data_IF_345166220712
#
_entry.id   IF_345166220712
#
_cell.length_a   1.000
_cell.length_b   1.000
_cell.length_c   1.000
_cell.angle_alpha   90.00
_cell.angle_beta   90.00
_cell.angle_gamma   90.00
#
_symmetry.space_group_name_H-M   'P 1'
#
loop_
_entity.id
_entity.type
_entity.pdbx_description
1 polymer ?
#
# COMPACT_ATOMS: atom_id res chain seq x y z
N UNK A 1 -2.91 13.69 -62.02
CA UNK A 1 -2.12 13.08 -60.95
C UNK A 1 -1.07 13.98 -59.93
N UNK A 2 -1.31 14.51 -58.91
CA UNK A 2 -1.21 15.69 -57.62
C UNK A 2 -0.20 14.12 -57.18
N UNK A 3 1.42 14.87 -57.18
CA UNK A 3 2.15 13.99 -55.99
C UNK A 3 1.95 14.74 -54.46
N UNK A 4 2.04 13.70 -53.92
CA UNK A 4 1.75 14.71 -52.41
C UNK A 4 3.06 15.01 -52.24
N UNK A 5 3.74 16.22 -52.09
CA UNK A 5 4.77 16.69 -51.16
C UNK A 5 4.41 16.37 -49.94
N UNK A 6 5.23 15.87 -49.46
CA UNK A 6 5.57 15.19 -48.05
C UNK A 6 6.60 16.35 -47.48
N UNK A 7 6.06 17.22 -46.65
CA UNK A 7 6.82 18.13 -45.43
C UNK A 7 7.78 17.47 -44.49
N UNK A 8 9.10 17.64 -44.68
CA UNK A 8 9.57 16.57 -43.20
C UNK A 8 9.27 17.96 -42.37
N UNK A 9 8.78 17.22 -41.38
CA UNK A 9 7.94 17.72 -40.22
C UNK A 9 9.09 17.79 -39.45
N UNK A 10 9.64 19.62 -39.33
CA UNK A 10 10.73 20.12 -38.62
C UNK A 10 10.87 19.46 -37.74
N UNK A 11 11.87 18.47 -36.63
CA UNK A 11 11.73 17.91 -35.20
C UNK A 11 11.68 19.14 -34.61
N UNK A 12 11.54 20.02 -33.74
CA UNK A 12 11.46 20.84 -32.71
C UNK A 12 12.36 20.39 -32.16
N UNK A 13 13.61 20.83 -32.43
CA UNK A 13 15.06 21.07 -31.98
C UNK A 13 14.88 21.69 -30.45
N UNK A 14 14.04 21.25 -29.67
CA UNK A 14 13.89 21.77 -28.11
C UNK A 14 12.41 21.26 -27.62
N UNK A 15 12.87 20.10 -26.83
CA UNK A 15 12.25 19.35 -25.94
C UNK A 15 12.74 18.22 -25.06
N UNK A 16 14.09 18.41 -25.05
CA UNK A 16 14.87 17.54 -24.34
C UNK A 16 15.37 18.51 -22.94
N UNK A 17 14.33 19.50 -22.95
CA UNK A 17 14.30 19.93 -21.58
C UNK A 17 13.10 20.50 -20.74
N UNK A 18 12.38 19.70 -21.07
CA UNK A 18 11.02 19.92 -19.96
C UNK A 18 10.60 18.39 -19.57
N UNK A 19 11.50 17.71 -18.73
CA UNK A 19 11.33 16.06 -18.61
C UNK A 19 10.86 16.61 -17.05
N UNK A 20 11.35 17.80 -16.28
CA UNK A 20 10.58 18.09 -14.82
C UNK A 20 9.96 19.45 -15.37
N UNK A 21 8.83 19.42 -14.46
CA UNK A 21 7.82 21.02 -14.92
C UNK A 21 8.84 21.60 -13.27
N UNK A 22 9.44 23.03 -13.79
CA UNK A 22 10.10 23.53 -13.10
C UNK A 22 9.45 24.16 -12.39
N UNK A 23 7.47 23.79 -12.23
CA UNK A 23 7.07 24.29 -10.96
C UNK A 23 6.75 23.42 -9.95
N UNK A 24 7.64 22.11 -10.27
CA UNK A 24 7.17 21.59 -8.71
C UNK A 24 8.98 20.95 -8.26
N UNK A 25 9.49 22.17 -7.71
CA UNK A 25 10.42 22.18 -7.34
C UNK A 25 11.46 21.41 -7.40
N UNK A 26 11.66 19.88 -8.03
CA UNK A 26 12.82 19.00 -8.19
C UNK A 26 13.77 19.57 -8.72
N UNK A 27 13.48 20.45 -9.69
CA UNK A 27 15.17 20.93 -10.40
C UNK A 27 14.93 22.50 -10.36
N UNK A 28 16.45 22.69 -9.92
CA UNK A 28 16.59 24.47 -9.68
C UNK A 28 17.16 24.47 -11.10
N UNK A 29 16.51 25.71 -11.61
CA UNK A 29 17.29 25.99 -12.92
C UNK A 29 17.91 27.89 -12.98
N UNK A 30 18.90 27.94 -12.97
CA UNK A 30 19.53 29.14 -13.05
C UNK A 30 19.18 30.33 -14.33
N UNK A 31 19.05 31.13 -13.60
CA UNK A 31 18.43 32.11 -14.99
C UNK A 31 18.97 32.60 -15.74
N UNK A 32 20.40 32.97 -15.40
CA UNK A 32 21.03 33.21 -16.29
C UNK A 32 21.83 32.21 -17.12
N UNK A 33 22.41 31.38 -16.59
CA UNK A 33 22.87 29.89 -17.46
C UNK A 33 21.82 29.09 -18.45
N UNK A 34 20.76 28.71 -17.23
CA UNK A 34 20.10 27.61 -18.33
C UNK A 34 20.00 26.76 -17.78
N UNK A 35 21.14 26.18 -16.69
CA UNK A 35 21.59 24.97 -16.15
C UNK A 35 21.16 24.48 -15.12
N UNK A 36 20.09 23.36 -15.51
CA UNK A 36 19.41 22.82 -14.83
C UNK A 36 20.33 21.96 -13.48
N UNK A 37 19.91 22.37 -12.28
CA UNK A 37 20.60 21.38 -10.83
C UNK A 37 19.18 20.90 -9.75
N UNK A 38 19.77 19.34 -9.60
CA UNK A 38 18.97 19.44 -8.46
C UNK A 38 19.04 20.03 -7.18
N UNK A 39 17.44 19.38 -6.98
CA UNK A 39 16.94 20.49 -5.78
C UNK A 39 17.02 20.36 -4.34
N UNK A 40 17.67 18.89 -3.84
CA UNK A 40 17.74 18.23 -3.36
C UNK A 40 18.49 16.58 -3.16
N UNK A 41 19.32 16.35 -1.93
CA UNK A 41 20.43 15.43 -2.16
C UNK A 41 19.24 13.65 -3.18
N UNK A 42 17.92 13.41 -2.51
CA UNK A 42 17.44 12.52 -3.03
C UNK A 42 17.12 13.01 -4.75
N UNK A 43 17.40 13.87 -5.45
CA UNK A 43 17.04 13.95 -6.55
C UNK A 43 18.64 13.68 -7.15
N UNK A 44 19.61 14.33 -6.91
CA UNK A 44 20.58 14.14 -7.21
C UNK A 44 20.69 12.78 -7.26
N UNK A 45 20.65 11.73 -6.21
CA UNK A 45 20.71 10.47 -5.60
C UNK A 45 20.46 9.65 -7.19
N UNK A 46 19.23 10.32 -7.12
CA UNK A 46 18.41 9.09 -8.60
C UNK A 46 19.08 9.94 -10.05
N UNK A 47 19.28 11.34 -10.09
CA UNK A 47 19.85 12.37 -11.09
C UNK A 47 20.55 11.13 -12.21
N UNK A 48 21.42 10.29 -11.99
CA UNK A 48 22.02 9.24 -13.61
C UNK A 48 20.82 8.31 -13.74
N UNK A 49 19.68 8.20 -13.45
CA UNK A 49 18.49 7.56 -13.89
C UNK A 49 17.38 8.22 -14.65
N UNK A 50 18.15 9.55 -14.84
CA UNK A 50 17.12 10.39 -15.36
C UNK A 50 16.84 10.35 -16.90
N UNK A 51 16.43 9.67 -17.82
CA UNK A 51 16.16 10.03 -19.11
C UNK A 51 17.21 8.60 -19.71
N UNK A 52 17.74 8.27 -19.00
CA UNK A 52 19.13 6.81 -19.37
C UNK A 52 18.63 5.69 -19.05
N UNK A 53 17.42 5.37 -18.30
CA UNK A 53 16.96 4.14 -17.97
C UNK A 53 15.46 4.51 -18.41
N UNK A 54 15.05 2.75 -18.71
CA UNK A 54 13.73 2.69 -19.19
C UNK A 54 12.65 3.12 -17.54
N UNK A 55 12.13 3.51 -17.90
CA UNK A 55 10.74 3.79 -16.65
C UNK A 55 10.40 2.11 -16.30
N UNK A 56 10.15 1.13 -16.83
CA UNK A 56 10.36 -0.16 -16.27
C UNK A 56 10.93 -1.08 -15.52
N UNK A 57 12.44 -0.14 -15.96
CA UNK A 57 13.60 -1.07 -14.81
C UNK A 57 13.52 0.25 -14.02
N UNK A 58 13.13 1.15 -13.62
CA UNK A 58 13.39 2.21 -12.62
C UNK A 58 12.02 1.82 -11.22
N UNK A 59 11.46 1.42 -11.62
CA UNK A 59 10.01 0.30 -10.26
C UNK A 59 11.03 -0.43 -9.79
N UNK A 60 11.31 -1.60 -10.51
CA UNK A 60 12.13 -2.91 -9.92
C UNK A 60 12.71 -2.32 -9.10
N UNK A 61 13.92 -1.47 -9.71
CA UNK A 61 15.18 -1.26 -9.00
C UNK A 61 14.94 -0.49 -7.63
N UNK A 62 14.18 0.77 -7.92
CA UNK A 62 13.55 0.93 -6.26
C UNK A 62 13.37 -0.09 -5.80
N UNK A 63 12.10 -0.89 -5.99
CA UNK A 63 11.55 -2.02 -4.91
C UNK A 63 12.98 -3.23 -4.63
N UNK A 64 13.97 -3.07 -5.19
CA UNK A 64 15.16 -3.89 -4.76
C UNK A 64 15.80 -3.05 -3.72
N UNK A 65 16.09 -1.82 -3.77
CA UNK A 65 16.88 -1.26 -2.74
C UNK A 65 16.05 -0.78 -2.10
N UNK A 66 14.96 -0.49 -1.98
CA UNK A 66 14.23 -0.38 -0.78
C UNK A 66 14.21 -1.44 0.10
N UNK A 67 13.96 -3.00 -0.55
CA UNK A 67 13.78 -4.04 -0.20
C UNK A 67 15.37 -4.63 0.82
N UNK A 68 16.35 -4.38 -0.11
CA UNK A 68 17.84 -4.04 0.74
C UNK A 68 17.93 -3.31 2.06
N UNK A 69 17.85 -1.90 1.99
CA UNK A 69 17.78 -1.36 3.48
C UNK A 69 16.76 -1.84 4.19
N UNK A 70 15.31 -2.21 4.16
CA UNK A 70 14.41 -3.27 5.36
C UNK A 70 14.98 -4.11 5.44
N UNK A 71 15.71 -5.00 4.85
CA UNK A 71 16.66 -6.33 4.89
C UNK A 71 17.36 -6.25 6.22
N UNK A 72 18.42 -4.98 5.54
CA UNK A 72 19.34 -4.67 6.45
C UNK A 72 19.06 -4.51 7.65
N UNK A 73 17.86 -4.14 8.19
CA UNK A 73 17.57 -3.60 9.43
C UNK A 73 17.29 -4.60 10.14
N UNK A 74 16.62 -5.69 9.74
CA UNK A 74 16.33 -6.58 10.39
C UNK A 74 17.23 -7.83 11.33
N UNK A 75 18.83 -7.41 10.50
CA UNK A 75 19.57 -8.51 11.42
C UNK A 75 19.67 -7.96 13.00
N UNK A 76 19.23 -6.65 13.35
CA UNK A 76 19.40 -5.90 14.49
C UNK A 76 18.29 -6.75 15.70
N UNK A 77 18.72 -6.68 16.76
CA UNK A 77 17.70 -6.76 18.09
C UNK A 77 16.31 -6.46 17.47
N UNK A 78 15.41 -7.08 18.58
CA UNK A 78 13.65 -6.93 18.62
C UNK A 78 13.73 -6.57 20.05
N UNK A 79 11.85 -5.90 20.13
CA UNK A 79 11.49 -5.39 21.27
C UNK A 79 11.62 -6.62 21.70
N UNK A 80 12.13 -6.34 23.13
CA UNK A 80 12.23 -7.49 24.17
C UNK A 80 13.15 -8.87 24.01
N UNK A 81 13.86 -8.51 23.41
CA UNK A 81 15.12 -9.42 22.82
C UNK A 81 15.93 -10.02 24.32
N UNK A 82 15.68 -10.94 24.97
CA UNK A 82 16.40 -11.61 25.93
C UNK A 82 16.00 -10.72 27.74
N UNK A 83 14.55 -10.69 27.88
CA UNK A 83 14.37 -9.89 28.67
C UNK A 83 12.68 -10.55 29.57
N UNK A 84 13.13 -11.64 30.11
CA UNK A 84 12.13 -12.41 30.75
C UNK A 84 11.62 -11.34 32.51
N UNK A 85 10.77 -11.15 33.15
CA UNK A 85 9.43 -12.50 32.50
C UNK A 85 8.06 -11.85 31.41
N UNK A 86 8.42 -10.65 31.11
CA UNK A 86 7.19 -10.16 29.71
C UNK A 86 8.29 -9.91 29.05
N UNK A 87 8.52 -10.78 27.86
CA UNK A 87 9.06 -10.17 26.73
C UNK A 87 8.11 -9.23 25.55
N UNK A 88 8.86 -8.39 24.12
CA UNK A 88 8.02 -7.88 23.86
C UNK A 88 7.38 -7.88 23.09
N UNK A 89 6.85 -6.98 21.95
CA UNK A 89 6.17 -7.40 20.62
C UNK A 89 6.39 -8.06 19.97
N UNK A 90 7.70 -9.24 19.72
CA UNK A 90 7.50 -10.07 19.02
C UNK A 90 7.39 -11.45 19.74
N UNK A 91 7.56 -11.61 20.81
CA UNK A 91 6.95 -12.61 21.70
C UNK A 91 5.69 -12.53 21.50
N UNK A 92 4.87 -11.59 21.60
CA UNK A 92 3.05 -11.47 21.50
C UNK A 92 2.71 -11.64 20.06
N UNK A 93 3.38 -11.06 19.32
CA UNK A 93 2.92 -11.87 17.67
C UNK A 93 3.64 -13.25 17.68
N UNK A 94 4.68 -13.86 18.09
CA UNK A 94 4.75 -15.46 17.98
C UNK A 94 3.56 -15.73 18.49
N UNK A 95 3.09 -15.43 20.19
CA UNK A 95 2.20 -16.27 20.90
C UNK A 95 0.74 -16.05 19.59
N UNK A 96 0.98 -14.77 18.85
CA UNK A 96 -0.94 -15.38 18.34
C UNK A 96 -0.17 -16.15 17.20
N UNK A 97 0.87 -16.40 16.37
CA UNK A 97 0.71 -17.59 15.42
C UNK A 97 0.72 -18.88 16.30
N UNK A 98 1.15 -19.01 17.86
CA UNK A 98 1.56 -20.35 18.77
C UNK A 98 -0.67 -20.59 18.82
N UNK A 99 -1.18 -19.37 18.96
CA UNK A 99 -2.83 -19.74 19.11
C UNK A 99 -3.21 -19.87 17.96
N UNK A 100 -3.11 -19.58 16.87
CA UNK A 100 -4.04 -19.54 15.73
C UNK A 100 -2.80 -20.69 15.06
N UNK A 101 -2.95 -21.98 14.80
CA UNK A 101 -2.28 -23.04 14.53
C UNK A 101 -1.98 -23.50 13.15
N UNK A 102 -3.88 -22.77 13.05
CA UNK A 102 -4.55 -23.73 11.29
C UNK A 102 -4.52 -22.27 10.41
N UNK A 103 -3.88 -21.45 10.93
CA UNK A 103 -3.52 -20.11 9.66
C UNK A 103 -2.56 -21.08 8.60
N UNK A 104 -2.55 -20.67 7.32
CA UNK A 104 -1.78 -20.46 6.80
C UNK A 104 -0.05 -19.93 6.96
N UNK A 105 0.12 -19.21 7.35
CA UNK A 105 1.33 -18.93 7.97
C UNK A 105 2.16 -19.91 8.91
N UNK A 106 0.91 -19.66 9.92
CA UNK A 106 1.39 -20.66 11.37
C UNK A 106 1.76 -22.28 10.61
N UNK A 107 0.84 -22.87 9.59
CA UNK A 107 1.29 -23.86 9.22
C UNK A 107 2.54 -24.11 8.62
N UNK A 108 3.13 -23.13 7.30
CA UNK A 108 4.51 -22.63 7.19
C UNK A 108 5.22 -22.73 8.40
N UNK A 109 5.37 -21.89 9.53
CA UNK A 109 6.42 -22.33 10.37
C UNK A 109 6.32 -23.63 10.62
N UNK A 110 5.43 -24.03 10.99
CA UNK A 110 5.55 -25.31 11.38
C UNK A 110 5.67 -26.41 10.98
N UNK A 111 5.84 -26.56 9.46
CA UNK A 111 6.05 -27.18 8.30
C UNK A 111 7.62 -27.10 8.51
N UNK A 112 8.32 -25.76 8.86
CA UNK A 112 9.82 -25.95 8.90
C UNK A 112 10.63 -26.49 10.04
N UNK A 113 9.63 -26.29 11.33
CA UNK A 113 10.52 -26.25 12.75
C UNK A 113 8.70 -26.23 13.68
N UNK A 114 8.19 -27.58 13.98
CA UNK A 114 7.20 -27.36 14.73
C UNK A 114 7.63 -26.85 16.35
N UNK A 115 8.55 -26.94 16.59
CA UNK A 115 8.87 -26.00 17.92
C UNK A 115 8.41 -24.81 18.03
N UNK A 116 8.25 -23.70 16.97
CA UNK A 116 8.16 -22.08 17.03
C UNK A 116 6.90 -21.88 17.51
N UNK A 117 5.84 -22.96 17.43
CA UNK A 117 4.69 -22.62 17.51
C UNK A 117 3.93 -23.53 18.23
N UNK A 118 4.68 -24.81 18.90
CA UNK A 118 4.22 -25.32 19.69
C UNK A 118 3.59 -24.80 21.37
N UNK A 119 2.19 -25.09 21.32
CA UNK A 119 1.19 -24.57 22.58
C UNK A 119 1.96 -24.91 23.92
N UNK A 120 1.73 -23.71 24.69
CA UNK A 120 3.04 -24.07 25.43
C UNK A 120 4.21 -24.14 26.03
N UNK A 121 4.71 -24.83 24.93
CA UNK A 121 6.07 -24.99 24.75
C UNK A 121 7.01 -24.30 24.26
N UNK A 122 6.25 -23.29 23.37
CA UNK A 122 7.30 -22.28 22.44
C UNK A 122 7.69 -21.01 23.19
N UNK A 123 7.01 -21.14 24.79
CA UNK A 123 7.07 -19.69 25.43
C UNK A 123 8.25 -19.28 24.98
N UNK A 124 9.19 -17.70 24.72
CA UNK A 124 10.46 -17.31 25.05
C UNK A 124 11.27 -17.82 24.16
N UNK A 125 10.89 -18.45 23.37
CA UNK A 125 11.68 -19.35 22.22
C UNK A 125 12.66 -17.88 21.68
N UNK A 126 14.34 -18.20 21.80
CA UNK A 126 14.84 -17.53 21.13
C UNK A 126 15.55 -17.97 20.23
N UNK A 127 15.07 -18.52 19.07
CA UNK A 127 15.73 -19.27 17.69
C UNK A 127 16.34 -18.05 16.88
N UNK A 128 17.09 -18.37 16.66
CA UNK A 128 18.33 -16.93 15.29
C UNK A 128 17.42 -17.39 14.29
N UNK A 129 16.83 -18.88 13.42
CA UNK A 129 15.74 -19.19 12.16
C UNK A 129 14.77 -18.46 12.64
N UNK A 130 13.85 -18.84 13.62
CA UNK A 130 12.47 -18.43 13.80
C UNK A 130 12.47 -16.53 13.73
N UNK A 131 13.42 -15.72 14.18
CA UNK A 131 13.57 -14.72 14.05
C UNK A 131 14.11 -14.13 12.25
N UNK A 132 14.58 -14.97 11.64
CA UNK A 132 14.68 -14.90 10.18
C UNK A 132 13.19 -15.44 9.31
N UNK A 133 12.20 -16.02 10.08
CA UNK A 133 11.33 -16.29 9.79
C UNK A 133 9.97 -15.07 9.87
N UNK A 134 10.12 -15.07 11.37
CA UNK A 134 9.25 -13.51 11.88
C UNK A 134 9.64 -12.43 10.91
N UNK A 135 10.73 -12.00 10.89
CA UNK A 135 11.24 -11.09 9.78
C UNK A 135 10.66 -10.81 8.43
N UNK A 136 10.65 -12.16 8.16
CA UNK A 136 10.27 -12.61 6.29
C UNK A 136 8.96 -12.15 6.27
N UNK A 137 7.95 -12.79 7.70
CA UNK A 137 6.56 -12.73 7.62
C UNK A 137 5.96 -10.84 7.43
N UNK A 138 6.73 -10.17 8.47
CA UNK A 138 6.64 -8.69 8.28
C UNK A 138 7.15 -8.46 6.41
N UNK A 139 8.04 -8.58 5.91
CA UNK A 139 8.67 -8.07 4.71
C UNK A 139 7.41 -8.33 3.58
N UNK A 140 7.26 -9.65 3.73
CA UNK A 140 5.97 -10.75 2.55
C UNK A 140 5.54 -9.67 2.96
N UNK A 141 5.06 -9.29 3.93
CA UNK A 141 2.90 -9.08 4.18
C UNK A 141 2.99 -7.17 3.47
N UNK A 142 4.30 -6.62 3.79
CA UNK A 142 4.35 -5.10 3.26
C UNK A 142 4.47 -5.53 1.94
N UNK A 143 5.06 -5.96 1.45
CA UNK A 143 5.21 -6.25 -0.26
C UNK A 143 3.71 -6.92 -0.98
N UNK A 144 3.04 -7.63 -0.39
CA UNK A 144 1.60 -7.83 -0.86
C UNK A 144 0.94 -6.53 -0.42
N UNK A 145 0.63 -6.06 0.69
CA UNK A 145 -0.33 -4.53 1.15
C UNK A 145 0.46 -3.34 1.10
N UNK A 146 1.39 -2.97 1.56
CA UNK A 146 1.88 -1.96 1.40
C UNK A 146 2.16 -1.05 0.29
N UNK A 147 3.26 -1.89 -0.68
CA UNK A 147 4.01 -1.58 -1.47
C UNK A 147 2.73 -0.99 -3.31
N UNK A 148 2.08 -2.46 -3.44
CA UNK A 148 1.04 -2.17 -3.98
C UNK A 148 0.25 -0.70 -3.89
N UNK A 149 -0.76 -0.53 -2.74
CA UNK A 149 -1.33 0.03 -2.37
C UNK A 149 -0.58 2.03 -2.53
N UNK A 150 0.30 2.05 -2.28
CA UNK A 150 1.89 2.94 -2.19
C UNK A 150 1.48 3.72 -3.70
N UNK A 151 1.86 2.67 -4.46
CA UNK A 151 2.18 2.90 -6.10
C UNK A 151 0.91 3.05 -6.83
N UNK A 152 0.12 2.82 -6.67
CA UNK A 152 -1.31 2.60 -6.85
C UNK A 152 -1.73 4.32 -6.93
N UNK A 153 -2.09 4.46 -5.28
CA UNK A 153 -2.48 6.08 -5.10
C UNK A 153 -1.61 6.65 -5.55
N UNK A 154 -0.28 6.90 -5.53
CA UNK A 154 0.63 8.06 -5.32
C UNK A 154 0.60 8.03 -7.57
N UNK A 155 0.24 7.23 -8.21
CA UNK A 155 0.75 7.13 -9.92
C UNK A 155 -1.08 8.08 -10.36
N UNK A 156 -2.18 6.79 -9.53
CA UNK A 156 -3.43 7.87 -10.15
C UNK A 156 -3.23 9.37 -9.42
N UNK A 157 -2.69 10.06 -8.26
CA UNK A 157 -2.54 11.33 -7.89
C UNK A 157 -1.58 11.90 -9.13
N UNK A 158 -0.16 11.20 -9.22
CA UNK A 158 0.47 11.88 -10.26
C UNK A 158 0.22 12.23 -11.81
N UNK A 159 -0.89 11.50 -12.03
CA UNK A 159 -1.96 11.42 -13.52
C UNK A 159 -2.72 12.51 -13.41
N UNK A 160 -2.90 12.65 -12.36
CA UNK A 160 -4.80 14.04 -12.35
C UNK A 160 -3.73 15.06 -12.07
N UNK A 161 -2.12 15.32 -11.29
CA UNK A 161 -2.11 16.51 -11.24
C UNK A 161 -0.76 16.61 -12.97
N UNK A 162 -0.74 15.65 -13.27
CA UNK A 162 0.15 15.66 -14.76
C UNK A 162 1.69 16.13 -14.35
N UNK A 163 1.82 14.89 -13.16
CA UNK A 163 3.07 15.05 -12.71
C UNK A 163 3.99 14.33 -13.67
N UNK A 164 5.22 14.15 -13.81
CA UNK A 164 5.96 13.19 -14.61
C UNK A 164 6.30 12.04 -13.89
N UNK A 165 6.43 11.18 -15.08
CA UNK A 165 7.33 9.96 -13.84
C UNK A 165 8.39 10.06 -13.24
N UNK A 166 9.40 10.74 -13.80
CA UNK A 166 10.43 11.19 -12.81
C UNK A 166 10.48 11.66 -11.59
N UNK A 167 9.35 12.48 -11.18
CA UNK A 167 8.81 13.18 -10.23
C UNK A 167 7.96 12.07 -9.30
N UNK A 168 7.09 11.32 -9.92
CA UNK A 168 6.77 10.08 -9.40
C UNK A 168 7.85 9.07 -8.97
N UNK A 169 8.58 8.95 -9.14
CA UNK A 169 9.88 8.26 -8.66
C UNK A 169 10.42 8.40 -7.50
N UNK A 170 10.66 9.49 -7.64
CA UNK A 170 11.29 10.54 -6.36
C UNK A 170 10.35 10.66 -5.21
N UNK A 171 8.96 10.74 -5.18
CA UNK A 171 8.18 10.78 -4.09
C UNK A 171 7.88 9.09 -3.76
N UNK A 172 7.99 8.18 -4.91
CA UNK A 172 7.84 6.84 -4.61
C UNK A 172 9.23 6.56 -3.57
N UNK A 173 10.30 6.80 -4.04
CA UNK A 173 11.60 6.27 -2.74
C UNK A 173 10.89 7.00 -1.32
N UNK A 174 11.15 8.60 -1.57
CA UNK A 174 11.05 9.21 -0.34
C UNK A 174 9.86 8.67 0.64
N UNK A 175 8.40 8.11 0.19
CA UNK A 175 7.59 7.42 1.17
C UNK A 175 8.18 5.93 1.42
N UNK A 176 8.48 5.54 0.42
CA UNK A 176 9.13 4.11 0.66
C UNK A 176 10.39 4.07 1.90
N UNK A 177 11.25 4.81 1.74
CA UNK A 177 12.60 5.29 2.20
C UNK A 177 12.19 6.09 3.87
N UNK A 178 10.89 6.02 4.17
CA UNK A 178 10.67 6.79 5.27
C UNK A 178 11.09 5.56 6.68
N UNK A 179 12.28 6.70 7.43
CA UNK A 179 12.99 5.78 8.72
C UNK A 179 12.36 5.55 9.83
N UNK A 180 10.74 5.95 9.93
CA UNK A 180 10.00 5.41 11.05
C UNK A 180 9.17 4.17 10.38
N UNK A 181 8.63 3.88 8.85
CA UNK A 181 8.15 2.74 9.06
C UNK A 181 9.29 1.65 9.02
N UNK A 182 10.37 1.90 8.49
CA UNK A 182 11.31 1.14 8.13
C UNK A 182 11.96 0.62 9.76
N UNK A 183 12.37 1.17 10.65
CA UNK A 183 12.47 0.95 12.57
C UNK A 183 11.23 0.05 13.06
N UNK A 184 10.60 0.85 13.05
CA UNK A 184 9.15 0.07 13.95
C UNK A 184 8.93 -1.20 13.22
N UNK A 185 8.43 -1.37 12.05
CA UNK A 185 7.86 -2.62 11.60
C UNK A 185 9.39 -3.59 11.29
N UNK A 186 10.38 -3.14 10.64
CA UNK A 186 11.75 -4.15 10.27
C UNK A 186 12.81 -4.51 11.47
N UNK A 187 12.51 -3.40 12.52
CA UNK A 187 13.41 -3.25 13.63
C UNK A 187 13.00 -3.66 15.07
N UNK A 188 11.43 -2.62 15.32
CA UNK A 188 11.13 -3.11 16.55
C UNK A 188 9.98 -4.26 16.78
N UNK A 189 9.96 -4.28 15.38
CA UNK A 189 9.00 -6.17 14.89
C UNK A 189 7.21 -5.66 15.27
N UNK A 190 7.09 -4.98 14.07
CA UNK A 190 5.27 -4.38 13.82
C UNK A 190 5.01 -4.84 12.71
N UNK A 191 3.72 -4.62 12.14
CA UNK A 191 2.94 -5.05 10.82
C UNK A 191 2.35 -4.17 10.46
N UNK A 192 2.38 -2.65 11.04
CA UNK A 192 2.11 -1.19 10.87
C UNK A 192 1.53 -0.85 9.28
N UNK A 193 3.03 -1.28 8.67
CA UNK A 193 3.02 -1.32 7.47
C UNK A 193 1.52 -1.94 6.23
N UNK A 194 1.40 -3.30 6.39
CA UNK A 194 0.07 -3.70 6.78
C UNK A 194 -1.66 -2.63 6.89
N UNK A 195 -1.14 -2.27 8.05
CA UNK A 195 -2.24 -1.40 8.21
C UNK A 195 -2.16 0.41 7.26
N UNK A 196 -1.12 0.32 7.50
CA UNK A 196 -1.04 1.48 6.29
C UNK A 196 -1.16 1.36 4.87
N UNK A 197 -0.88 0.42 4.79
CA UNK A 197 -1.06 -0.37 3.08
C UNK A 197 -2.89 -0.59 2.65
N UNK A 198 -3.15 -0.58 4.21
CA UNK A 198 -4.63 -0.68 4.22
C UNK A 198 -5.62 0.49 4.45
N UNK A 199 -4.40 1.79 4.60
CA UNK A 199 -5.23 2.84 5.36
C UNK A 199 -6.03 3.16 3.70
N UNK A 200 -5.43 2.92 2.41
CA UNK A 200 -6.04 3.34 1.40
C UNK A 200 -7.39 2.57 0.70
N UNK A 201 -7.80 1.55 2.17
CA UNK A 201 -8.68 1.02 2.07
C UNK A 201 -9.65 1.59 3.37
N UNK A 202 -9.04 2.37 3.99
CA UNK A 202 -9.22 2.66 5.51
C UNK A 202 -11.10 2.49 5.93
N UNK A 203 -11.86 2.62 4.23
CA UNK A 203 -13.50 2.77 4.76
C UNK A 203 -13.74 1.27 5.31
N UNK A 204 -13.29 0.42 4.70
CA UNK A 204 -13.50 -0.58 4.75
C UNK A 204 -12.60 -1.28 5.88
N UNK A 205 -11.77 -1.31 6.09
CA UNK A 205 -10.90 -1.59 7.30
C UNK A 205 -11.66 -0.95 9.04
N UNK A 206 -11.38 0.66 9.14
CA UNK A 206 -12.38 1.26 9.72
C UNK A 206 -13.72 0.35 10.28
N UNK A 207 -14.63 -0.15 9.43
CA UNK A 207 -16.24 -0.85 9.46
C UNK A 207 -15.95 -2.01 10.08
N UNK A 208 -14.74 -2.58 9.98
CA UNK A 208 -14.74 -3.93 9.95
C UNK A 208 -14.05 -4.20 11.99
N UNK A 209 -13.04 -2.58 11.95
CA UNK A 209 -13.16 -2.78 13.57
C UNK A 209 -14.11 -2.53 14.70
N UNK A 210 -14.78 -1.38 13.75
CA UNK A 210 -15.98 -0.96 14.71
C UNK A 210 -16.72 -1.52 16.38
N UNK A 211 -16.65 -3.16 15.98
CA UNK A 211 -17.10 -3.83 17.06
C UNK A 211 -15.54 -3.97 18.40
N UNK A 212 -14.66 -3.52 17.63
CA UNK A 212 -13.12 -3.59 18.87
C UNK A 212 -13.56 -2.26 19.67
N UNK A 213 -13.79 -1.12 18.38
CA UNK A 213 -13.63 0.41 18.79
C UNK A 213 -14.67 0.65 19.99
N UNK A 214 -16.02 -0.30 19.66
CA UNK A 214 -17.08 0.25 20.52
C UNK A 214 -16.95 -0.19 21.90
N UNK A 215 -16.26 -1.59 22.04
CA UNK A 215 -15.92 -2.14 23.16
C UNK A 215 -15.01 -1.63 24.15
N UNK A 216 -14.54 -0.62 23.49
CA UNK A 216 -13.16 0.48 23.86
C UNK A 216 -13.88 1.83 24.14
N UNK A 217 -15.26 2.23 24.23
CA UNK A 217 -15.98 3.13 23.89
C UNK A 217 -15.42 4.29 22.84
N UNK A 218 -14.57 3.85 21.66
CA UNK A 218 -14.72 4.61 20.89
C UNK A 218 -15.36 4.83 19.36
N UNK A 219 -17.05 4.71 20.03
CA UNK A 219 -17.87 4.58 19.00
C UNK A 219 -17.69 6.43 18.22
N UNK A 220 -17.46 6.72 18.91
CA UNK A 220 -18.41 8.28 18.39
C UNK A 220 -16.81 8.84 17.91
N UNK A 221 -15.98 8.84 18.47
CA UNK A 221 -14.00 9.07 17.23
C UNK A 221 -14.37 8.51 15.84
N UNK A 222 -14.80 7.16 15.84
CA UNK A 222 -14.94 6.14 15.10
C UNK A 222 -15.70 6.84 13.80
N UNK A 223 -17.05 7.35 14.02
CA UNK A 223 -17.64 8.46 13.18
C UNK A 223 -17.62 9.37 12.30
N UNK A 224 -17.13 10.43 13.66
CA UNK A 224 -16.38 11.31 13.25
C UNK A 224 -15.23 11.62 12.52
N UNK A 225 -13.99 10.55 12.49
CA UNK A 225 -12.94 10.63 11.78
C UNK A 225 -13.49 9.64 10.09
N UNK A 226 -13.96 8.82 10.84
CA UNK A 226 -14.72 7.93 8.77
C UNK A 226 -15.57 8.97 8.73
N UNK A 227 -16.13 9.80 8.68
CA UNK A 227 -17.36 10.72 7.82
C UNK A 227 -16.19 11.25 7.66
N UNK A 228 -15.48 12.31 8.26
CA UNK A 228 -14.70 13.40 8.12
C UNK A 228 -13.46 12.73 6.61
N UNK A 229 -12.95 11.79 6.74
CA UNK A 229 -12.02 10.99 5.90
C UNK A 229 -12.94 11.00 4.78
N UNK A 230 -14.19 10.36 4.86
CA UNK A 230 -15.04 10.36 3.70
C UNK A 230 -15.46 11.67 3.00
N UNK A 231 -15.73 12.29 3.64
CA UNK A 231 -15.90 13.75 3.46
C UNK A 231 -14.54 14.28 2.50
N UNK A 232 -13.30 14.61 2.95
CA UNK A 232 -12.48 14.85 2.66
C UNK A 232 -11.66 14.26 0.85
N UNK A 233 -12.00 12.69 0.96
CA UNK A 233 -11.59 12.18 -0.32
C UNK A 233 -12.73 12.28 -1.44
N UNK A 234 -14.03 12.97 -0.79
CA UNK A 234 -15.55 12.35 -1.90
C UNK A 234 -15.66 10.88 -2.14
N UNK A 235 -15.82 10.48 -0.71
CA UNK A 235 -16.18 8.74 -1.12
C UNK A 235 -17.74 9.05 -0.50
N UNK A 236 -18.60 8.03 -0.81
CA UNK A 236 -19.84 7.63 0.17
C UNK A 236 -19.76 7.37 1.66
N UNK A 237 -20.33 7.80 1.87
CA UNK A 237 -21.73 8.80 1.86
C UNK A 237 -21.58 10.18 1.08
N UNK A 238 -20.70 10.68 1.27
CA UNK A 238 -20.73 12.52 1.45
C UNK A 238 -20.73 12.64 0.20
N UNK A 239 -19.65 12.03 -0.63
CA UNK A 239 -19.93 12.38 -2.43
C UNK A 239 -20.54 11.30 -3.08
N UNK A 240 -21.09 11.14 -4.53
CA UNK A 240 -21.47 9.99 -5.22
C UNK A 240 -20.60 10.54 -6.34
N UNK A 241 -19.46 11.59 -6.36
CA UNK A 241 -18.81 11.62 -7.63
C UNK A 241 -18.02 10.74 -8.21
N UNK A 242 -17.78 9.49 -7.61
CA UNK A 242 -17.00 8.28 -7.72
C UNK A 242 -17.78 7.67 -8.84
N UNK A 243 -18.68 7.53 -8.72
CA UNK A 243 -19.92 6.86 -9.54
C UNK A 243 -20.27 7.67 -10.87
N UNK A 244 -20.28 8.48 -11.19
CA UNK A 244 -20.46 9.71 -12.42
C UNK A 244 -19.05 9.58 -13.34
N UNK A 245 -19.92 9.16 -14.71
CA UNK A 245 -19.14 8.99 -15.41
C UNK A 245 -17.75 10.05 -16.09
N UNK A 246 -18.00 11.17 -15.93
CA UNK A 246 -17.64 12.91 -16.41
C UNK A 246 -16.27 12.67 -15.71
N UNK A 247 -15.29 12.18 -14.77
CA UNK A 247 -14.26 12.51 -14.58
C UNK A 247 -13.22 11.06 -15.59
N UNK A 248 -11.53 11.90 -16.08
CA UNK A 248 -10.88 10.79 -16.65
C UNK A 248 -10.28 9.64 -15.35
N UNK A 249 -10.55 8.33 -15.97
CA UNK A 249 -10.49 7.19 -15.50
C UNK A 249 -11.30 6.16 -14.87
N UNK A 250 -12.23 6.02 -16.20
CA UNK A 250 -13.53 5.52 -16.12
C UNK A 250 -12.98 3.89 -15.43
N UNK A 251 -13.91 4.27 -14.24
CA UNK A 251 -14.13 1.92 -13.12
C UNK A 251 -15.45 1.63 -14.28
N UNK A 252 -15.22 0.35 -14.58
CA UNK A 252 -15.94 -0.35 -15.19
C UNK A 252 -17.37 -0.35 -14.23
N UNK A 253 -18.05 -0.51 -14.97
CA UNK A 253 -19.81 -0.93 -14.45
C UNK A 253 -19.48 -2.32 -13.55
N UNK A 254 -18.67 -3.14 -13.62
CA UNK A 254 -18.90 -4.36 -12.49
C UNK A 254 -17.72 -3.46 -11.32
N UNK A 255 -16.76 -2.32 -11.61
CA UNK A 255 -16.33 -2.15 -10.40
C UNK A 255 -17.23 -1.22 -9.80
N UNK A 256 -18.06 -0.13 -10.02
CA UNK A 256 -18.93 0.66 -10.15
C UNK A 256 -19.94 -0.05 -8.67
N UNK A 257 -20.74 -1.45 -9.07
CA UNK A 257 -21.43 -2.33 -8.61
C UNK A 257 -20.54 -2.86 -7.67
N UNK A 258 -19.56 -3.25 -7.44
CA UNK A 258 -18.65 -3.97 -6.38
C UNK A 258 -18.47 -2.49 -5.27
N UNK A 259 -18.00 -1.31 -5.28
CA UNK A 259 -18.13 -0.45 -4.57
C UNK A 259 -19.11 0.65 -3.81
N UNK A 260 -20.23 0.03 -4.40
CA UNK A 260 -21.73 0.31 -4.30
C UNK A 260 -22.34 -0.79 -3.40
N UNK A 261 -21.73 -1.73 -3.30
CA UNK A 261 -22.24 -3.29 -2.94
C UNK A 261 -21.59 -3.11 -1.63
N UNK A 262 -20.21 -2.83 -1.53
CA UNK A 262 -19.54 -2.83 -0.22
C UNK A 262 -19.98 -1.44 0.80
N UNK A 263 -20.38 -0.20 0.00
CA UNK A 263 -20.50 1.14 1.03
C UNK A 263 -22.03 0.56 1.31
N UNK A 264 -23.21 -0.10 0.71
CA UNK A 264 -23.85 -0.53 1.18
C UNK A 264 -24.50 -1.55 2.48
N UNK A 265 -23.47 -2.32 2.00
CA UNK A 265 -23.02 -3.33 3.32
C UNK A 265 -22.63 -2.93 4.40
N UNK A 266 -21.62 -2.28 4.33
CA UNK A 266 -21.26 -1.09 5.30
C UNK A 266 -22.63 -0.61 6.55
N UNK A 267 -22.87 0.63 5.48
CA UNK A 267 -24.30 1.28 6.38
C UNK A 267 -25.61 0.07 6.48
N UNK A 268 -25.74 -0.40 5.93
CA UNK A 268 -26.98 -1.59 6.49
C UNK A 268 -26.38 -2.53 7.66
N UNK A 269 -24.64 -2.87 7.45
CA UNK A 269 -24.28 -3.28 9.10
C UNK A 269 -24.33 -2.62 10.60
N UNK A 270 -24.22 -0.87 9.96
CA UNK A 270 -24.33 -0.44 11.02
C UNK A 270 -25.88 0.14 11.64
N UNK A 271 -26.78 -0.07 10.40
CA UNK A 271 -28.29 -0.12 10.88
C UNK A 271 -28.95 -1.14 11.74
N UNK A 272 -27.72 -2.59 11.54
CA UNK A 272 -28.63 -3.99 11.91
C UNK A 272 -27.58 -3.75 13.10
N UNK A 273 -26.63 -3.60 13.39
CA UNK A 273 -25.98 -3.69 14.95
C UNK A 273 -26.49 -2.49 15.87
N UNK A 274 -26.70 -1.17 15.32
CA UNK A 274 -27.55 -0.56 16.31
C UNK A 274 -29.27 -0.79 16.62
N UNK A 275 -29.72 -1.62 15.89
CA UNK A 275 -31.41 -1.64 16.09
C UNK A 275 -31.49 -3.36 16.29
N UNK A 276 -30.73 -4.30 16.68
CA UNK A 276 -30.60 -5.52 16.73
C UNK A 276 -29.45 -6.13 17.89
N UNK A 277 -30.44 -6.29 18.85
CA UNK A 277 -29.18 -6.91 19.84
C UNK A 277 -28.66 -8.32 19.65
N UNK A 278 -27.87 -8.28 20.66
CA UNK A 278 -27.08 -9.39 20.62
C UNK A 278 -27.96 -10.81 21.09
N UNK A 279 -27.98 -12.31 20.47
CA UNK A 279 -28.63 -12.97 21.24
C UNK A 279 -28.18 -13.28 22.33
N UNK A 280 -29.01 -13.69 23.43
CA UNK A 280 -28.74 -14.06 24.69
C UNK A 280 -27.53 -15.56 24.99
N UNK A 281 -27.46 -16.43 23.93
CA UNK A 281 -26.71 -17.35 23.80
C UNK A 281 -25.01 -17.05 22.92
N UNK A 282 -24.82 -15.80 22.22
CA UNK A 282 -23.94 -15.50 21.19
C UNK A 282 -23.60 -13.85 21.77
N UNK A 283 -22.68 -13.92 22.59
CA UNK A 283 -22.29 -12.36 22.84
C UNK A 283 -21.31 -11.76 21.16
N UNK A 284 -20.19 -13.09 20.86
CA UNK A 284 -19.71 -12.67 19.77
C UNK A 284 -20.29 -12.62 18.22
N UNK A 285 -21.77 -12.66 18.38
CA UNK A 285 -22.06 -12.96 16.96
C UNK A 285 -21.78 -12.29 16.43
N UNK A 286 -22.09 -11.12 16.51
CA UNK A 286 -21.88 -9.28 15.54
C UNK A 286 -20.59 -9.58 15.47
N UNK A 287 -19.56 -9.76 16.45
CA UNK A 287 -18.06 -9.34 15.63
C UNK A 287 -18.04 -10.33 15.04
N UNK A 288 -18.27 -11.66 14.85
CA UNK A 288 -17.75 -12.94 13.84
C UNK A 288 -18.39 -12.44 12.14
N UNK A 289 -19.55 -11.88 12.80
CA UNK A 289 -20.14 -12.00 11.65
C UNK A 289 -19.73 -10.27 10.84
N UNK A 290 -19.70 -9.67 11.14
CA UNK A 290 -18.90 -8.21 11.05
C UNK A 290 -17.48 -8.96 10.33
N UNK A 291 -16.63 -9.61 10.83
CA UNK A 291 -15.31 -10.11 10.32
C UNK A 291 -15.85 -10.59 8.55
N UNK A 292 -16.92 -11.93 8.80
CA UNK A 292 -17.14 -12.34 8.04
C UNK A 292 -17.57 -11.64 6.46
N UNK A 293 -18.01 -10.71 7.05
CA UNK A 293 -18.89 -9.77 5.72
C UNK A 293 -17.38 -8.40 4.96
N UNK A 294 -16.84 -8.39 6.56
CA UNK A 294 -16.09 -7.31 5.91
C UNK A 294 -14.51 -7.63 5.38
N UNK A 295 -14.33 -9.32 5.74
CA UNK A 295 -12.84 -9.66 5.02
C UNK A 295 -12.93 -10.03 3.96
N UNK A 296 -14.13 -10.69 3.58
CA UNK A 296 -14.44 -10.69 1.43
C UNK A 296 -14.01 -9.62 0.49
N UNK A 297 -14.91 -8.37 1.59
CA UNK A 297 -15.42 -7.39 0.60
C UNK A 297 -13.73 -6.44 0.74
N UNK A 298 -12.93 -6.65 1.89
CA UNK A 298 -11.30 -6.02 1.95
C UNK A 298 -10.76 -6.93 0.85
N UNK A 299 -10.61 -8.12 0.55
CA UNK A 299 -10.10 -9.18 -0.28
C UNK A 299 -10.56 -9.15 -2.03
N UNK A 300 -11.24 -8.37 -2.16
CA UNK A 300 -12.54 -8.05 -3.34
C UNK A 300 -11.66 -6.91 -3.79
N UNK A 301 -11.12 -5.78 -2.60
CA UNK A 301 -10.60 -4.62 -3.08
C UNK A 301 -8.89 -4.66 -3.25
N UNK A 302 -8.86 -5.54 -2.69
CA UNK A 302 -7.07 -6.25 -2.35
C UNK A 302 -6.76 -6.80 -4.03
N UNK A 303 -7.43 -7.67 -4.17
CA UNK A 303 -7.56 -8.18 -5.61
C UNK A 303 -7.60 -7.40 -6.55
N UNK A 304 -8.96 -6.52 -6.36
CA UNK A 304 -8.71 -5.57 -7.81
C UNK A 304 -7.69 -4.57 -7.78
N UNK A 305 -7.34 -4.21 -6.86
CA UNK A 305 -6.37 -2.91 -6.74
C UNK A 305 -4.93 -3.88 -7.19
N UNK A 306 -4.12 -5.35 -6.75
CA UNK A 306 -3.60 -5.65 -7.82
C UNK A 306 -3.39 -6.12 -8.76
N UNK A 307 -4.50 -6.64 -9.65
CA UNK A 307 -5.19 -6.67 -11.01
C UNK A 307 -4.97 -5.90 -11.90
N UNK A 308 -5.07 -4.52 -10.77
CA UNK A 308 -4.94 -3.20 -11.75
C UNK A 308 -3.07 -2.62 -11.75
N UNK A 309 -2.45 -3.04 -10.76
CA UNK A 309 -1.48 -2.99 -11.07
C UNK A 309 -0.86 -3.81 -12.20
N UNK A 310 -0.87 -4.98 -12.12
CA UNK A 310 -0.18 -5.69 -13.26
C UNK A 310 -0.80 -5.75 -14.67
N UNK A 311 -2.03 -5.02 -14.73
CA UNK A 311 -2.36 -4.69 -15.73
C UNK A 311 -1.71 -3.46 -16.46
N UNK A 312 -1.56 -2.68 -15.61
CA UNK A 312 -0.78 -1.60 -15.83
C UNK A 312 0.40 -1.55 -16.61
N UNK A 313 1.00 -2.80 -15.59
CA UNK A 313 2.46 -3.17 -15.79
C UNK A 313 2.92 -3.67 -17.34
N UNK A 314 1.51 -4.75 -17.60
CA UNK A 314 1.41 -5.20 -18.57
C UNK A 314 1.37 -4.65 -20.06
N UNK A 315 0.36 -3.17 -19.54
CA UNK A 315 -0.13 -2.56 -21.06
C UNK A 315 1.19 -2.18 -21.62
N UNK A 316 1.97 -1.18 -20.64
CA UNK A 316 3.40 -0.61 -20.84
C UNK A 316 4.30 -0.94 -21.19
N UNK A 317 4.96 -2.08 -20.39
CA UNK A 317 5.50 -3.00 -21.61
C UNK A 317 5.56 -3.21 -23.04
N UNK A 318 4.02 -3.42 -23.80
CA UNK A 318 3.56 -3.04 -24.76
C UNK A 318 4.03 -2.03 -25.79
N UNK A 319 3.89 -1.04 -24.84
CA UNK A 319 3.68 0.33 -25.43
C UNK A 319 5.39 0.49 -25.56
N UNK A 320 6.23 0.15 -24.90
CA UNK A 320 8.03 0.05 -25.31
C UNK A 320 8.58 -0.52 -26.02
N UNK A 321 8.07 -1.84 -26.44
CA UNK A 321 7.94 -2.82 -27.67
C UNK A 321 7.53 -2.25 -29.08
N UNK A 322 6.29 -1.71 -28.80
CA UNK A 322 5.93 -1.02 -29.76
C UNK A 322 6.78 0.52 -30.23
N UNK A 323 7.58 1.20 -29.30
CA UNK A 323 7.95 2.30 -29.81
C UNK A 323 9.79 1.88 -30.23
N UNK A 324 10.02 1.03 -29.86
CA UNK A 324 11.47 -0.02 -30.05
C UNK A 324 11.27 -0.61 -32.11
N UNK A 325 10.17 -1.05 -32.43
CA UNK A 325 9.80 -1.38 -33.54
C UNK A 325 9.26 -0.43 -34.69
N UNK A 326 9.49 0.85 -34.16
CA UNK A 326 9.04 1.83 -35.20
C UNK A 326 10.38 3.17 -35.37
#
# INVERSE_FOLDING_TARGET
MSTPTHKPRKKKKGDSGILANPRHGTVIVNPEDGIAKPAFPLVAFLWPAKGTVSQWVVLPLILIAVGLFRWATAFWGYSGYQKPPMHGDFEAQRHWLEITAHLPVSQCGHYIEPLWFALHTSRGLDDPTLKIFMRATVFISEYLVYIPAVVICLRRYSRLQEVNTWEYSIALVAILMQPGSILIDHGHFQYNTVMLGLVLASMSRAWTMYPLLKRDELSMPYFILTLLWAYLLGLPPTSLSIFRNDVPGRLSILEKLIHAGLYTAMIGWHFVEAFVPTPEGKPDLWVVANVLVGAPGFYVCYLWCLFHLIKDFKMAVRVDEWKKTQ
#
